data_IF_664845273893
#
_entry.id   IF_664845273893
#
_cell.length_a   1.000
_cell.length_b   1.000
_cell.length_c   1.000
_cell.angle_alpha   90.00
_cell.angle_beta   90.00
_cell.angle_gamma   90.00
#
_symmetry.space_group_name_H-M   'P 1'
#
loop_
_entity.id
_entity.type
_entity.pdbx_description
1 polymer ?
#
# COMPACT_ATOMS: atom_id res chain seq x y z
N UNK A 1 -56.85 17.67 -31.60
CA UNK A 1 -55.50 16.79 -31.06
C UNK A 1 -54.15 17.58 -30.53
N UNK A 2 -54.57 18.41 -29.93
CA UNK A 2 -53.29 18.92 -28.98
C UNK A 2 -53.08 18.39 -27.88
N UNK A 3 -53.44 17.78 -27.54
CA UNK A 3 -53.48 16.30 -25.59
C UNK A 3 -51.84 15.61 -26.09
N UNK A 4 -51.91 15.02 -27.36
CA UNK A 4 -50.42 14.42 -27.19
C UNK A 4 -49.21 14.91 -27.64
N UNK A 5 -49.38 16.29 -28.16
CA UNK A 5 -48.24 17.25 -28.03
C UNK A 5 -47.65 17.85 -26.77
N UNK A 6 -48.53 18.22 -26.05
CA UNK A 6 -48.28 18.62 -24.84
C UNK A 6 -47.75 17.61 -23.65
N UNK A 7 -48.40 16.54 -23.68
CA UNK A 7 -47.15 15.34 -23.14
C UNK A 7 -46.32 15.17 -23.44
N UNK A 8 -45.82 14.83 -25.00
CA UNK A 8 -44.73 14.91 -25.63
C UNK A 8 -43.59 16.56 -25.07
N UNK A 9 -43.71 17.36 -25.20
CA UNK A 9 -42.82 18.16 -24.49
C UNK A 9 -42.78 18.07 -23.04
N UNK A 10 -43.89 18.10 -22.75
CA UNK A 10 -43.64 17.86 -20.95
C UNK A 10 -42.43 16.21 -20.47
N UNK A 11 -42.73 15.52 -21.31
CA UNK A 11 -41.69 14.26 -21.06
C UNK A 11 -40.26 14.76 -21.42
N UNK A 12 -40.22 15.46 -22.74
CA UNK A 12 -38.83 16.21 -23.24
C UNK A 12 -38.02 17.05 -21.86
N UNK A 13 -39.35 18.22 -21.81
CA UNK A 13 -38.39 19.13 -20.48
C UNK A 13 -38.19 18.01 -19.32
N UNK A 14 -39.18 17.22 -18.83
CA UNK A 14 -38.89 16.63 -17.20
C UNK A 14 -37.15 15.44 -17.93
N UNK A 15 -37.16 15.26 -18.86
CA UNK A 15 -35.84 14.50 -19.59
C UNK A 15 -34.62 15.18 -19.02
N UNK A 16 -34.77 16.71 -19.78
CA UNK A 16 -33.65 17.64 -19.84
C UNK A 16 -33.68 17.76 -18.57
N UNK A 17 -34.59 18.48 -17.47
CA UNK A 17 -34.42 19.04 -16.29
C UNK A 17 -33.30 17.43 -15.83
N UNK A 18 -33.77 15.96 -15.85
CA UNK A 18 -32.93 14.97 -14.91
C UNK A 18 -31.34 14.96 -15.79
N UNK A 19 -31.28 15.00 -16.45
CA UNK A 19 -29.85 15.26 -17.11
C UNK A 19 -29.03 16.48 -16.55
N UNK A 20 -29.55 17.66 -16.83
CA UNK A 20 -29.30 18.47 -15.78
C UNK A 20 -28.51 18.25 -14.60
N UNK A 21 -30.33 17.71 -13.98
CA UNK A 21 -29.44 17.37 -12.26
C UNK A 21 -28.37 16.51 -12.62
N UNK A 22 -28.56 15.46 -12.88
CA UNK A 22 -27.88 14.12 -13.01
C UNK A 22 -25.94 14.80 -13.36
N UNK A 23 -25.76 15.98 -14.31
CA UNK A 23 -24.73 16.33 -14.62
C UNK A 23 -24.21 17.25 -13.88
N UNK A 24 -25.03 18.22 -12.79
CA UNK A 24 -24.78 18.81 -11.55
C UNK A 24 -24.37 17.89 -10.60
N UNK A 25 -24.80 16.95 -10.41
CA UNK A 25 -24.66 15.52 -9.15
C UNK A 25 -23.30 15.14 -9.86
N UNK A 26 -22.79 14.76 -11.07
CA UNK A 26 -21.65 14.36 -11.49
C UNK A 26 -20.67 15.24 -11.58
N UNK A 27 -20.97 16.57 -11.45
CA UNK A 27 -19.70 17.85 -11.66
C UNK A 27 -20.09 18.18 -9.99
N UNK A 28 -20.87 17.68 -8.77
CA UNK A 28 -20.44 18.10 -7.48
C UNK A 28 -20.46 16.61 -6.70
N UNK A 29 -20.06 15.44 -7.62
CA UNK A 29 -18.66 15.03 -6.61
C UNK A 29 -17.29 15.73 -6.51
N UNK A 30 -17.81 16.67 -5.79
CA UNK A 30 -16.21 16.82 -5.24
C UNK A 30 -15.50 16.17 -5.43
N UNK A 31 -14.24 16.19 -6.16
CA UNK A 31 -13.06 15.76 -6.00
C UNK A 31 -12.59 16.03 -4.58
N UNK A 32 -12.89 15.96 -3.54
CA UNK A 32 -12.14 15.73 -2.44
C UNK A 32 -11.09 15.93 -2.51
N UNK A 33 -10.04 16.71 -2.41
CA UNK A 33 -9.01 16.93 -2.29
C UNK A 33 -8.65 16.22 -1.04
N UNK A 34 -8.41 15.28 -0.83
CA UNK A 34 -7.70 14.35 0.65
C UNK A 34 -6.86 15.26 0.37
N UNK A 35 -6.26 15.99 1.64
CA UNK A 35 -5.39 16.81 1.72
C UNK A 35 -3.94 15.94 1.75
N UNK A 36 -3.27 16.06 0.88
CA UNK A 36 -1.93 14.85 0.94
C UNK A 36 -1.13 15.40 2.01
N UNK A 37 -1.82 14.37 3.33
CA UNK A 37 -0.58 14.78 4.21
C UNK A 37 0.94 14.89 3.65
N UNK A 38 1.66 15.81 4.05
CA UNK A 38 3.07 15.61 3.95
C UNK A 38 3.22 15.08 5.04
N UNK A 39 2.72 14.01 4.68
CA UNK A 39 4.10 12.40 6.08
C UNK A 39 5.02 12.98 5.64
N UNK A 40 5.57 13.72 6.88
CA UNK A 40 6.72 14.43 7.19
C UNK A 40 7.76 12.73 7.27
N UNK A 41 8.65 12.19 6.56
CA UNK A 41 8.92 10.82 6.64
C UNK A 41 10.34 11.33 7.60
N UNK A 42 9.97 10.63 8.85
CA UNK A 42 10.74 10.90 10.00
C UNK A 42 12.36 10.77 9.23
N UNK A 43 12.66 11.47 10.17
CA UNK A 43 14.39 11.55 9.48
C UNK A 43 15.16 10.24 10.31
N UNK A 44 14.66 9.98 10.89
CA UNK A 44 15.17 8.48 12.51
C UNK A 44 13.82 7.66 12.11
N UNK A 45 14.44 6.07 11.73
CA UNK A 45 12.74 5.17 11.77
C UNK A 45 13.36 4.69 13.13
N UNK A 46 12.22 4.58 14.37
CA UNK A 46 12.44 4.05 15.43
C UNK A 46 10.58 3.17 16.00
N UNK A 47 10.95 2.79 17.14
CA UNK A 47 9.83 2.30 17.76
C UNK A 47 8.64 3.26 17.60
N UNK A 48 8.62 3.85 18.41
CA UNK A 48 7.51 4.98 18.15
C UNK A 48 6.93 5.54 17.01
N UNK A 49 7.46 5.77 15.62
CA UNK A 49 7.14 6.16 14.76
C UNK A 49 6.77 5.14 13.38
N UNK A 50 7.58 4.39 14.14
CA UNK A 50 7.18 2.65 12.98
C UNK A 50 5.97 2.15 13.21
N UNK A 51 5.68 1.72 14.48
CA UNK A 51 4.41 1.41 15.09
C UNK A 51 3.03 1.90 14.72
N UNK A 52 2.50 2.84 14.75
CA UNK A 52 1.67 3.26 14.45
C UNK A 52 1.38 3.31 12.90
N UNK A 53 2.22 3.26 12.04
CA UNK A 53 2.31 2.66 10.11
C UNK A 53 1.77 1.35 10.25
N UNK A 54 2.78 1.11 10.72
CA UNK A 54 2.63 -0.85 11.35
C UNK A 54 1.18 -0.98 11.47
N UNK A 55 0.38 -0.80 12.27
CA UNK A 55 -0.73 -0.96 13.24
C UNK A 55 -2.08 -0.27 11.84
N UNK A 56 -1.33 0.97 11.29
CA UNK A 56 -2.28 1.31 10.12
C UNK A 56 -2.46 0.07 9.28
N UNK A 57 -1.46 0.12 8.40
CA UNK A 57 -1.31 -1.06 7.15
C UNK A 57 -1.79 -2.31 7.39
N UNK A 58 -1.39 -2.95 8.76
CA UNK A 58 -1.80 -4.11 9.44
C UNK A 58 -3.19 -4.15 9.22
N UNK A 59 -3.71 -2.87 9.78
CA UNK A 59 -5.07 -3.08 10.40
C UNK A 59 -6.21 -2.96 8.62
N UNK A 60 -5.35 -2.34 7.56
CA UNK A 60 -5.98 -1.63 6.43
C UNK A 60 -5.80 -3.60 5.65
N UNK A 61 -5.03 -3.77 5.59
CA UNK A 61 -5.01 -5.41 5.32
C UNK A 61 -5.60 -6.55 5.72
N UNK A 62 -5.91 -6.47 6.97
CA UNK A 62 -6.66 -7.56 7.79
C UNK A 62 -5.60 -8.54 8.09
N UNK A 63 -4.23 -8.04 8.31
CA UNK A 63 -3.21 -9.01 8.82
C UNK A 63 -3.18 -9.48 10.36
N UNK A 64 -3.27 -10.60 10.59
CA UNK A 64 -3.29 -10.59 12.35
C UNK A 64 -2.30 -10.97 13.32
N UNK A 65 -0.92 -11.09 12.95
CA UNK A 65 -0.04 -11.39 13.24
C UNK A 65 0.97 -9.91 13.17
N UNK A 66 0.20 -8.53 14.05
CA UNK A 66 0.70 -7.07 13.80
C UNK A 66 1.81 -7.68 15.10
N UNK A 67 1.70 -7.93 15.80
CA UNK A 67 3.00 -8.23 16.93
C UNK A 67 4.25 -8.60 16.52
N UNK A 68 4.15 -9.65 15.88
CA UNK A 68 5.27 -10.07 15.21
C UNK A 68 5.87 -9.10 14.12
N UNK A 69 4.94 -8.85 13.19
CA UNK A 69 5.24 -7.56 12.13
C UNK A 69 5.88 -6.79 12.81
N UNK A 70 5.67 -5.84 13.89
CA UNK A 70 6.63 -4.93 15.02
C UNK A 70 7.81 -5.58 15.49
N UNK A 71 7.73 -6.86 16.09
CA UNK A 71 9.03 -6.89 16.47
C UNK A 71 10.09 -7.26 15.45
N UNK A 72 9.77 -7.54 14.05
CA UNK A 72 10.65 -7.85 12.82
C UNK A 72 10.83 -6.25 12.57
N UNK A 73 9.75 -5.35 12.44
CA UNK A 73 10.17 -4.26 11.94
C UNK A 73 11.03 -3.25 12.68
N UNK A 74 11.18 -3.33 14.36
CA UNK A 74 11.87 -2.75 15.16
C UNK A 74 13.20 -3.15 15.37
N UNK A 75 13.52 -4.37 14.81
CA UNK A 75 14.90 -5.39 15.30
C UNK A 75 15.56 -5.16 13.91
N UNK A 76 14.98 -4.80 12.47
CA UNK A 76 15.33 -3.80 10.91
C UNK A 76 15.67 -2.53 11.06
N UNK A 77 14.55 -2.07 11.74
CA UNK A 77 14.65 -0.63 11.48
C UNK A 77 15.69 0.20 11.93
N UNK A 78 16.96 -0.03 12.62
CA UNK A 78 18.38 0.32 13.35
C UNK A 78 19.23 0.46 11.72
N UNK A 79 19.10 -0.34 11.01
CA UNK A 79 19.71 -0.46 9.70
C UNK A 79 19.19 0.89 8.69
N UNK A 80 17.66 0.96 9.03
CA UNK A 80 17.56 2.24 8.23
C UNK A 80 18.35 3.31 7.72
N UNK A 81 19.18 3.60 8.51
CA UNK A 81 20.52 4.57 8.62
C UNK A 81 21.04 4.57 6.81
N UNK A 82 21.01 3.41 6.13
CA UNK A 82 21.58 3.04 5.52
C UNK A 82 21.01 2.69 3.93
N UNK A 83 21.40 3.60 2.83
CA UNK A 83 20.57 2.98 1.66
C UNK A 83 20.63 2.01 1.44
N UNK A 84 21.50 0.96 1.44
CA UNK A 84 21.52 0.00 1.24
C UNK A 84 22.58 -0.91 1.68
N UNK A 85 22.53 -2.48 1.97
CA UNK A 85 23.12 -3.30 3.02
C UNK A 85 23.62 -4.46 1.94
N UNK A 86 24.90 -4.57 2.27
CA UNK A 86 25.60 -5.79 1.06
C UNK A 86 25.11 -7.24 1.72
N UNK A 87 24.05 -7.78 1.64
CA UNK A 87 23.84 -8.83 2.18
C UNK A 87 24.91 -10.24 1.96
N UNK A 88 25.24 -11.76 2.89
CA UNK A 88 25.71 -12.79 2.68
C UNK A 88 25.62 -13.24 0.87
N UNK A 89 24.62 -13.32 0.71
CA UNK A 89 24.61 -13.65 -0.76
C UNK A 89 25.49 -12.60 -2.29
N UNK A 90 25.97 -11.42 -1.62
CA UNK A 90 26.81 -10.79 -2.56
C UNK A 90 25.48 -9.70 -3.09
N UNK A 91 24.27 -9.77 -2.80
CA UNK A 91 23.31 -9.01 -3.82
C UNK A 91 23.31 -7.34 -2.63
N UNK A 92 22.85 -6.27 -3.04
CA UNK A 92 22.08 -5.04 -2.41
C UNK A 92 20.73 -5.41 -1.63
N UNK A 93 20.27 -5.49 -0.34
CA UNK A 93 19.04 -4.64 0.13
C UNK A 93 19.14 -4.12 0.67
N UNK A 94 17.76 -3.34 0.78
CA UNK A 94 16.78 -2.02 0.68
C UNK A 94 16.02 -1.92 2.27
N UNK A 95 15.69 -0.33 2.33
CA UNK A 95 14.72 -0.17 3.15
C UNK A 95 14.28 -0.90 4.90
N UNK A 96 13.18 -1.31 5.03
CA UNK A 96 12.86 -2.19 6.18
C UNK A 96 12.86 -3.00 6.92
N UNK A 97 12.47 -3.96 5.59
CA UNK A 97 13.00 -5.34 6.13
C UNK A 97 13.71 -5.81 4.71
N UNK A 98 14.77 -5.33 4.98
CA UNK A 98 15.81 -5.76 3.62
C UNK A 98 15.98 -6.12 2.57
N UNK A 99 14.58 -6.03 1.91
CA UNK A 99 14.45 -6.68 0.31
C UNK A 99 15.46 -6.41 -0.69
N UNK A 100 15.85 -8.02 -1.36
CA UNK A 100 16.51 -7.11 -2.24
C UNK A 100 15.46 -6.77 -3.43
N UNK A 101 15.89 -5.94 -4.33
CA UNK A 101 15.26 -5.21 -5.15
C UNK A 101 14.08 -5.88 -6.41
N UNK A 102 14.73 -6.83 -6.91
CA UNK A 102 13.93 -7.68 -7.91
C UNK A 102 12.47 -8.30 -7.13
N UNK A 103 13.16 -8.80 -6.18
CA UNK A 103 12.29 -9.78 -4.87
C UNK A 103 11.17 -9.14 -4.41
N UNK A 104 11.62 -7.64 -4.00
CA UNK A 104 10.52 -6.59 -4.01
C UNK A 104 9.62 -6.39 -5.49
N UNK A 105 9.96 -6.12 -6.12
CA UNK A 105 9.18 -6.12 -7.18
C UNK A 105 8.50 -7.27 -7.86
N UNK A 106 9.04 -8.09 -7.57
CA UNK A 106 8.15 -9.30 -7.79
C UNK A 106 7.10 -9.81 -6.98
N UNK A 107 7.66 -9.90 -5.56
CA UNK A 107 6.21 -10.04 -4.72
C UNK A 107 5.09 -8.77 -4.41
N UNK A 108 5.53 -7.70 -4.82
CA UNK A 108 4.87 -6.33 -4.71
C UNK A 108 3.57 -6.00 -5.77
N UNK A 109 3.91 -6.64 -7.21
CA UNK A 109 3.36 -6.59 -8.46
C UNK A 109 2.68 -8.17 -8.45
N UNK A 110 3.02 -8.85 -7.65
CA UNK A 110 1.87 -10.01 -7.69
C UNK A 110 0.85 -9.88 -6.19
N UNK A 111 1.48 -9.16 -5.99
CA UNK A 111 0.16 -8.77 -4.75
C UNK A 111 -0.71 -7.37 -4.72
N UNK A 112 -0.27 -6.82 -5.98
CA UNK A 112 -1.14 -6.15 -6.54
C UNK A 112 -0.64 -4.58 -5.54
N UNK A 113 0.77 -4.27 -4.60
CA UNK A 113 0.97 -3.23 -3.78
C UNK A 113 1.21 -2.07 -4.83
N UNK A 114 2.02 -2.44 -5.78
CA UNK A 114 2.27 -1.57 -6.81
C UNK A 114 1.92 -1.97 -8.46
N UNK A 115 2.06 -1.24 -9.27
CA UNK A 115 1.42 -1.66 -10.63
C UNK A 115 2.54 -2.61 -11.55
N UNK A 116 1.93 -3.47 -12.03
CA UNK A 116 2.68 -4.57 -12.96
C UNK A 116 3.61 -4.04 -13.87
N UNK A 117 3.73 -2.87 -14.34
CA UNK A 117 4.25 -2.02 -15.28
C UNK A 117 5.03 -1.40 -14.89
N UNK A 118 5.62 -1.22 -13.47
CA UNK A 118 6.90 -0.80 -12.71
C UNK A 118 7.57 -1.41 -13.26
N UNK A 119 8.97 0.23 -13.37
CA UNK A 119 10.40 -0.51 -14.36
C UNK A 119 10.99 -0.77 -12.61
N UNK A 120 12.51 -1.16 -13.39
CA UNK A 120 13.76 -1.26 -12.19
C UNK A 120 14.18 0.06 -11.64
N UNK A 121 13.83 1.29 -11.98
CA UNK A 121 14.87 2.25 -11.89
C UNK A 121 13.34 3.04 -11.12
N UNK A 122 12.11 3.01 -11.27
CA UNK A 122 10.93 3.13 -10.23
C UNK A 122 11.26 2.58 -9.17
N UNK A 123 11.17 0.85 -9.29
CA UNK A 123 11.57 0.25 -8.56
C UNK A 123 12.70 0.59 -7.34
N UNK A 124 13.46 1.12 -7.73
CA UNK A 124 14.73 1.83 -6.76
C UNK A 124 14.10 2.26 -5.86
N UNK A 125 13.23 3.28 -6.16
CA UNK A 125 12.63 4.36 -4.86
C UNK A 125 11.22 3.78 -4.44
N UNK A 126 10.85 2.81 -5.04
CA UNK A 126 9.40 1.95 -4.02
C UNK A 126 9.85 1.24 -3.09
N UNK A 127 11.02 0.59 -3.64
CA UNK A 127 11.36 -0.60 -2.19
C UNK A 127 11.97 0.15 -1.21
N UNK A 128 12.47 1.38 -1.01
CA UNK A 128 12.66 2.49 0.24
C UNK A 128 11.24 3.46 1.04
N UNK A 129 10.49 2.82 0.35
CA UNK A 129 9.09 3.46 0.99
C UNK A 129 8.63 2.38 1.77
N UNK A 130 8.55 2.03 3.22
CA UNK A 130 8.52 1.66 4.15
C UNK A 130 6.74 0.72 4.13
N UNK A 131 5.94 1.90 3.72
CA UNK A 131 4.57 1.51 3.93
C UNK A 131 4.06 0.46 2.81
N UNK A 132 4.73 0.98 1.65
CA UNK A 132 5.03 -0.30 0.44
C UNK A 132 5.30 -2.07 1.31
N UNK A 133 6.68 -1.64 1.63
CA UNK A 133 7.20 -3.21 1.90
C UNK A 133 6.37 -3.43 3.39
N UNK A 134 5.82 -2.88 4.25
CA UNK A 134 4.95 -3.24 5.43
C UNK A 134 3.45 -4.25 4.48
N UNK A 135 3.07 -3.32 3.58
CA UNK A 135 1.76 -3.84 2.76
C UNK A 135 2.17 -5.11 2.26
N UNK A 136 3.05 -5.24 1.54
CA UNK A 136 3.38 -6.28 0.95
C UNK A 136 3.79 -7.61 1.34
N UNK A 137 4.76 -7.63 2.63
CA UNK A 137 4.40 -8.67 3.57
C UNK A 137 3.30 -8.98 4.54
N UNK A 138 2.35 -8.04 4.64
CA UNK A 138 0.70 -8.25 5.19
C UNK A 138 -0.13 -9.09 4.47
N UNK A 139 0.47 -8.88 2.89
CA UNK A 139 -0.63 -9.49 1.81
C UNK A 139 -0.02 -10.74 1.10
N UNK A 140 1.23 -11.16 1.79
CA UNK A 140 2.18 -12.09 1.40
C UNK A 140 1.72 -13.03 2.55
N UNK A 141 1.89 -12.71 4.05
CA UNK A 141 1.42 -13.15 4.92
C UNK A 141 -0.09 -13.63 4.82
N UNK A 142 -0.99 -13.08 4.63
CA UNK A 142 -2.43 -13.87 4.58
C UNK A 142 -2.50 -14.18 3.33
N UNK A 143 -2.02 -14.26 2.37
CA UNK A 143 -1.89 -15.58 1.21
C UNK A 143 -1.22 -16.81 1.39
N UNK A 144 -0.45 -17.09 2.34
CA UNK A 144 0.50 -18.18 2.53
C UNK A 144 0.85 -18.15 3.88
N UNK A 145 0.03 -18.23 4.67
CA UNK A 145 -0.04 -18.64 6.26
C UNK A 145 0.58 -19.92 6.98
N UNK A 146 0.35 -21.19 6.25
CA UNK A 146 1.01 -22.30 6.03
C UNK A 146 2.32 -22.92 5.75
N UNK A 147 2.98 -21.48 5.04
CA UNK A 147 4.59 -22.11 4.55
C UNK A 147 4.88 -20.50 4.76
N UNK A 148 4.28 -19.07 5.30
CA UNK A 148 5.40 -18.46 5.72
C UNK A 148 5.67 -18.70 7.44
N UNK A 149 5.04 -18.98 7.80
CA UNK A 149 5.06 -19.81 9.45
C UNK A 149 6.63 -20.56 9.98
N UNK A 150 6.75 -20.94 9.12
CA UNK A 150 7.90 -21.83 9.11
C UNK A 150 9.67 -21.03 8.49
N UNK A 151 8.66 -20.57 7.55
CA UNK A 151 9.97 -19.78 7.05
C UNK A 151 10.52 -18.90 8.06
N UNK A 152 9.73 -17.82 8.72
CA UNK A 152 9.70 -16.53 9.38
C UNK A 152 9.69 -16.95 11.12
N UNK A 153 9.36 -18.42 11.33
CA UNK A 153 9.86 -19.02 12.20
C UNK A 153 11.39 -19.27 12.53
N UNK A 154 12.31 -19.82 11.19
CA UNK A 154 13.37 -20.05 10.93
C UNK A 154 14.18 -18.74 10.82
N UNK A 155 13.56 -17.72 10.32
CA UNK A 155 14.27 -16.64 9.86
C UNK A 155 14.39 -16.01 11.43
N UNK A 156 13.46 -16.17 12.45
CA UNK A 156 13.26 -15.75 13.82
C UNK A 156 14.18 -16.15 14.69
N UNK A 157 14.77 -17.90 14.60
CA UNK A 157 15.34 -18.59 15.56
C UNK A 157 16.93 -18.09 15.50
N UNK A 158 16.96 -17.50 13.57
CA UNK A 158 18.29 -16.78 13.52
C UNK A 158 18.67 -15.66 14.04
N UNK A 159 17.67 -14.52 14.13
CA UNK A 159 17.82 -13.86 15.04
C UNK A 159 17.93 -14.01 16.51
N UNK A 160 17.47 -14.74 17.46
CA UNK A 160 17.73 -14.86 18.47
C UNK A 160 18.55 -16.18 18.98
N UNK A 161 19.33 -16.54 18.13
CA UNK A 161 20.61 -17.36 18.82
C UNK A 161 22.34 -16.56 18.45
#
# INVERSE_FOLDING_TARGET
>A
MLKRGLIILLTVCLLLCAIVVFAKVKLTEEMIITPTSTTTIPTEWNEENLRPLIEKVAGEEGFSQVDLLNQLAFHESRWMLYDEILDVNGYFSRGLFHFQLYTFLEQAKLYKVIPKETDIEEGKVLVMNPELQIRTICRMGNNSLKNIERHWVLSWIKIHQ
#
